data_IF_423972988510
#
_entry.id   IF_423972988510
#
_cell.length_a   1.000
_cell.length_b   1.000
_cell.length_c   1.000
_cell.angle_alpha   90.00
_cell.angle_beta   90.00
_cell.angle_gamma   90.00
#
_symmetry.space_group_name_H-M   'P 1'
#
loop_
_entity.id
_entity.type
_entity.pdbx_description
1 polymer ?
#
# COMPACT_ATOMS: atom_id res chain seq x y z
N UNK A 1 9.88 -22.85 18.08
CA UNK A 1 10.36 -21.20 18.71
C UNK A 1 9.78 -20.02 18.62
N UNK A 2 8.99 -19.27 19.66
CA UNK A 2 8.31 -17.70 19.26
C UNK A 2 9.52 -17.17 19.05
N UNK A 3 8.92 -15.99 18.18
CA UNK A 3 9.99 -15.17 18.13
C UNK A 3 9.20 -13.82 17.72
N UNK A 4 8.63 -13.61 19.40
CA UNK A 4 8.29 -12.26 19.14
C UNK A 4 9.12 -11.61 19.39
N UNK A 5 10.76 -11.28 19.38
CA UNK A 5 11.58 -10.23 18.68
C UNK A 5 11.38 -9.50 17.50
N UNK A 6 10.78 -10.78 16.53
CA UNK A 6 11.59 -10.98 15.38
C UNK A 6 9.92 -10.46 14.48
N UNK A 7 9.84 -9.70 13.38
CA UNK A 7 8.65 -9.71 12.62
C UNK A 7 9.16 -9.48 11.26
N UNK A 8 8.25 -10.27 10.71
CA UNK A 8 8.02 -10.11 9.29
C UNK A 8 7.42 -9.14 8.56
N UNK A 9 7.99 -8.18 7.46
CA UNK A 9 8.05 -7.55 6.84
C UNK A 9 6.92 -7.60 5.73
N UNK A 10 6.09 -7.67 5.02
CA UNK A 10 5.09 -7.80 3.79
C UNK A 10 4.46 -6.61 3.08
N UNK A 11 5.12 -6.13 1.93
CA UNK A 11 4.86 -4.82 1.42
C UNK A 11 3.44 -5.83 0.00
N UNK A 12 2.66 -4.73 0.42
CA UNK A 12 1.52 -5.32 -0.70
C UNK A 12 0.99 -4.44 -1.03
N UNK A 13 1.01 -4.88 -2.43
CA UNK A 13 0.56 -3.69 -3.70
C UNK A 13 -0.85 -4.10 -4.30
N UNK A 14 -1.30 -3.16 -3.84
CA UNK A 14 -3.03 -3.12 -4.13
C UNK A 14 -3.40 -2.14 -5.26
N UNK A 15 -2.17 -1.47 -5.75
CA UNK A 15 -2.57 -0.15 -7.01
C UNK A 15 -1.70 0.17 -7.58
N UNK A 16 -2.15 1.10 -8.73
CA UNK A 16 -0.76 1.70 -9.60
C UNK A 16 -1.68 3.14 -9.89
N UNK A 17 -0.79 3.81 -10.50
CA UNK A 17 -0.74 5.35 -11.38
C UNK A 17 -0.02 5.25 -12.47
N UNK A 18 -0.40 4.93 -13.82
CA UNK A 18 0.74 5.12 -14.52
C UNK A 18 0.50 6.47 -14.97
N UNK A 19 2.12 7.18 -15.33
CA UNK A 19 1.80 9.05 -15.46
C UNK A 19 3.24 8.64 -15.85
N UNK A 20 3.37 10.23 -16.30
CA UNK A 20 4.74 10.40 -16.66
C UNK A 20 5.80 10.43 -15.91
N UNK A 21 7.21 10.68 -15.80
CA UNK A 21 8.01 11.21 -15.16
C UNK A 21 7.80 12.29 -14.67
N UNK A 22 7.92 14.19 -15.40
CA UNK A 22 8.00 14.90 -14.87
C UNK A 22 6.16 14.81 -13.67
N UNK A 23 5.69 14.23 -14.13
CA UNK A 23 4.54 14.45 -13.10
C UNK A 23 5.26 14.14 -11.38
N UNK A 24 6.11 13.30 -11.32
CA UNK A 24 6.83 12.76 -10.35
C UNK A 24 7.63 13.33 -9.34
N UNK A 25 8.03 14.89 -10.08
CA UNK A 25 8.57 15.90 -9.60
C UNK A 25 8.57 17.16 -9.52
N UNK A 26 8.89 17.94 -8.49
CA UNK A 26 7.97 19.02 -8.96
C UNK A 26 8.68 20.52 -9.55
N UNK A 27 10.38 20.10 -9.65
CA UNK A 27 10.96 20.66 -10.97
C UNK A 27 11.61 20.32 -12.21
N UNK A 28 12.06 20.94 -13.33
CA UNK A 28 12.05 20.21 -14.63
C UNK A 28 13.19 19.50 -14.44
N UNK A 29 12.49 18.04 -15.05
CA UNK A 29 13.78 17.11 -15.52
C UNK A 29 14.13 16.64 -16.38
N UNK A 30 15.02 16.12 -16.73
CA UNK A 30 15.58 15.17 -18.21
C UNK A 30 14.42 14.15 -18.11
N UNK A 31 14.29 13.75 -19.54
CA UNK A 31 12.97 12.54 -20.33
C UNK A 31 11.51 13.25 -19.67
N UNK A 32 11.03 14.34 -19.83
CA UNK A 32 9.87 14.33 -18.58
C UNK A 32 9.19 13.88 -19.35
N UNK A 33 8.87 13.18 -20.06
CA UNK A 33 7.83 12.27 -21.24
C UNK A 33 7.89 10.69 -20.98
N UNK A 34 8.77 10.43 -20.06
CA UNK A 34 9.22 8.62 -20.13
C UNK A 34 8.06 8.46 -18.90
N UNK A 35 7.25 7.32 -19.07
CA UNK A 35 6.88 6.22 -18.19
C UNK A 35 7.48 6.27 -16.82
N UNK A 36 6.81 6.63 -15.83
CA UNK A 36 7.28 6.31 -14.48
C UNK A 36 5.92 6.35 -13.18
N UNK A 37 5.72 5.09 -13.46
CA UNK A 37 4.37 4.60 -12.52
C UNK A 37 4.63 4.49 -11.51
N UNK A 38 3.49 5.04 -10.29
CA UNK A 38 3.45 4.73 -8.69
C UNK A 38 2.81 3.56 -8.64
N UNK A 39 3.57 2.43 -7.69
CA UNK A 39 2.44 1.71 -6.80
C UNK A 39 2.24 2.35 -5.89
N UNK A 40 0.95 1.24 -5.28
CA UNK A 40 0.84 1.69 -4.19
C UNK A 40 0.76 0.57 -3.05
N UNK A 41 1.23 0.96 -2.05
CA UNK A 41 1.17 0.01 -0.78
C UNK A 41 0.76 -0.04 0.31
N UNK A 42 0.17 -1.45 0.78
CA UNK A 42 0.28 -0.98 2.35
C UNK A 42 0.76 -2.18 2.50
N UNK A 43 1.56 -2.06 4.65
CA UNK A 43 2.41 -2.90 4.74
C UNK A 43 1.60 -3.94 5.72
N UNK A 44 2.07 -5.35 6.29
CA UNK A 44 1.95 -6.27 6.95
C UNK A 44 3.29 -6.25 8.03
N UNK A 45 3.19 -6.27 9.17
CA UNK A 45 4.14 -6.40 10.01
C UNK A 45 3.64 -7.65 10.77
N UNK A 46 4.23 -8.81 10.99
CA UNK A 46 3.95 -9.73 12.14
C UNK A 46 5.00 -10.53 12.40
N UNK A 47 4.58 -11.45 13.75
CA UNK A 47 5.02 -12.24 14.05
C UNK A 47 3.94 -13.44 15.10
N UNK A 48 4.74 -14.10 15.36
CA UNK A 48 3.50 -15.59 16.42
C UNK A 48 2.76 -14.70 17.08
N UNK A 49 2.80 -13.52 17.93
CA UNK A 49 1.99 -13.23 18.76
C UNK A 49 1.24 -11.32 17.80
N UNK A 50 1.42 -10.91 17.41
CA UNK A 50 1.00 -9.65 16.92
C UNK A 50 1.20 -9.72 15.18
N UNK A 51 0.36 -8.97 14.68
CA UNK A 51 -0.13 -8.06 13.52
C UNK A 51 -0.53 -6.49 13.36
N UNK A 52 0.75 -6.11 12.97
CA UNK A 52 0.20 -4.71 12.48
C UNK A 52 -0.07 -4.30 11.04
N UNK A 53 -0.73 -3.35 11.33
CA UNK A 53 -0.79 -3.08 9.40
C UNK A 53 -0.38 -1.07 9.42
N UNK A 54 0.20 -1.58 8.53
CA UNK A 54 0.66 0.30 8.10
C UNK A 54 -0.02 0.49 6.95
N UNK A 55 -0.83 1.71 6.81
CA UNK A 55 -1.85 2.53 6.07
C UNK A 55 -3.08 1.30 6.13
N UNK A 56 -4.11 2.17 5.14
CA UNK A 56 -5.08 0.92 4.94
C UNK A 56 -5.47 1.23 3.21
N UNK A 57 -4.75 2.27 2.43
CA UNK A 57 -4.83 2.33 1.01
C UNK A 57 -6.12 3.43 0.94
N UNK A 58 -6.92 3.04 -0.37
CA UNK A 58 -8.00 3.31 -1.17
C UNK A 58 -8.64 2.31 -1.70
N UNK A 59 -10.26 2.59 -2.10
CA UNK A 59 -10.83 2.07 -2.62
C UNK A 59 -11.05 1.85 -4.39
N UNK A 60 -12.04 1.12 -4.86
CA UNK A 60 -11.78 1.64 -6.16
C UNK A 60 -12.77 2.21 -6.50
N UNK A 61 -13.44 2.84 -5.74
CA UNK A 61 -14.47 4.59 -5.79
C UNK A 61 -13.30 5.28 -5.50
N UNK A 62 -12.93 5.73 -5.06
CA UNK A 62 -12.01 6.67 -4.17
C UNK A 62 -10.34 6.67 -5.28
N UNK A 63 -9.95 5.29 -6.25
CA UNK A 63 -9.10 5.02 -7.06
C UNK A 63 -9.72 5.69 -8.33
N UNK A 64 -10.70 5.53 -8.58
CA UNK A 64 -11.12 5.97 -10.00
C UNK A 64 -11.32 7.22 -9.99
N UNK A 65 -11.84 7.46 -8.80
CA UNK A 65 -11.82 9.50 -8.56
C UNK A 65 -10.66 9.75 -9.07
N UNK A 66 -9.86 9.23 -8.33
CA UNK A 66 -7.95 9.67 -8.49
C UNK A 66 -7.47 9.80 -9.42
N UNK A 67 -8.34 9.08 -10.45
CA UNK A 67 -7.24 8.80 -12.05
C UNK A 67 -6.41 7.30 -11.74
N UNK A 68 -6.72 6.63 -10.68
CA UNK A 68 -5.88 5.80 -10.17
C UNK A 68 -6.20 4.39 -10.63
N UNK A 69 -5.66 3.19 -10.60
CA UNK A 69 -5.95 2.13 -10.57
C UNK A 69 -6.10 0.95 -9.19
N UNK A 70 -7.00 0.41 -8.64
CA UNK A 70 -7.13 -0.64 -8.04
C UNK A 70 -6.93 -2.01 -8.64
N UNK A 71 -6.17 -2.49 -8.38
CA UNK A 71 -5.79 -3.88 -8.41
C UNK A 71 -6.59 -5.05 -7.86
N UNK A 72 -6.98 -5.07 -6.37
CA UNK A 72 -7.41 -6.04 -5.75
C UNK A 72 -7.59 -4.93 -4.32
N UNK A 73 -8.21 -4.70 -3.13
CA UNK A 73 -9.12 -4.17 -2.33
C UNK A 73 -7.95 -4.58 -1.20
N UNK A 74 -7.18 -3.62 -0.50
CA UNK A 74 -6.27 -3.35 0.51
C UNK A 74 -6.57 -5.01 1.68
N UNK A 75 -7.72 -5.44 2.05
CA UNK A 75 -8.63 -6.38 2.97
C UNK A 75 -8.05 -7.41 2.26
N UNK A 76 -8.42 -7.59 0.86
CA UNK A 76 -7.92 -8.97 -0.23
C UNK A 76 -6.65 -9.42 -0.47
N UNK A 77 -5.83 -8.26 -0.64
CA UNK A 77 -4.48 -8.30 -0.21
C UNK A 77 -4.31 -8.84 1.22
N UNK A 78 -4.12 -8.39 2.55
CA UNK A 78 -4.25 -8.66 3.32
C UNK A 78 -4.67 -10.35 3.76
N UNK A 79 -5.78 -10.95 3.02
CA UNK A 79 -6.27 -11.97 3.23
C UNK A 79 -5.37 -12.97 1.91
N UNK A 80 -4.97 -12.64 1.09
CA UNK A 80 -4.02 -13.41 0.86
C UNK A 80 -2.34 -14.33 1.57
N UNK A 81 -2.06 -13.21 3.15
CA UNK A 81 -1.20 -13.17 3.96
C UNK A 81 -2.27 -14.50 4.68
N UNK A 82 -3.83 -14.15 5.03
CA UNK A 82 -4.34 -15.48 5.89
C UNK A 82 -4.73 -14.18 6.87
N UNK A 83 -4.58 -12.60 6.75
CA UNK A 83 -4.49 -12.03 7.62
C UNK A 83 -6.33 -11.68 7.54
N UNK A 84 -6.97 -11.54 8.49
CA UNK A 84 -8.68 -11.12 8.67
C UNK A 84 -8.74 -9.86 8.40
N UNK A 85 -8.62 -8.90 8.14
CA UNK A 85 -8.76 -7.17 7.99
C UNK A 85 -9.71 -7.16 9.05
N UNK A 86 -11.14 -7.48 9.43
CA UNK A 86 -11.80 -7.34 10.53
C UNK A 86 -11.48 -8.01 11.39
N UNK A 87 -10.13 -8.40 12.17
CA UNK A 87 -9.97 -8.55 13.28
C UNK A 87 -8.67 -7.95 13.75
N UNK A 88 -8.03 -7.61 12.82
CA UNK A 88 -6.94 -6.44 12.96
C UNK A 88 -7.24 -5.39 14.16
N UNK A 89 -6.26 -5.19 14.83
CA UNK A 89 -6.13 -4.40 16.57
C UNK A 89 -5.63 -3.30 15.98
N UNK A 90 -4.68 -3.17 15.29
CA UNK A 90 -3.32 -2.47 15.50
C UNK A 90 -3.07 -1.78 13.84
N UNK A 91 -3.66 -0.98 13.63
CA UNK A 91 -3.35 0.03 12.47
C UNK A 91 -2.56 1.48 13.13
N UNK A 92 -1.07 1.51 11.93
CA UNK A 92 -0.65 2.47 12.06
C UNK A 92 -0.85 3.61 10.81
N UNK A 93 -0.75 4.53 10.92
CA UNK A 93 -1.36 5.64 9.73
C UNK A 93 0.16 6.49 9.46
N UNK A 94 0.48 6.48 8.68
CA UNK A 94 1.82 7.27 8.35
C UNK A 94 1.68 8.51 8.04
N UNK A 95 0.52 8.60 7.19
CA UNK A 95 0.28 10.43 6.34
C UNK A 95 -1.39 10.28 6.12
N UNK A 96 -1.96 11.56 5.69
CA UNK A 96 -3.43 11.64 5.59
C UNK A 96 -3.43 12.55 4.60
N UNK A 97 -3.49 11.80 2.98
CA UNK A 97 -3.84 12.59 2.24
C UNK A 97 -5.10 12.64 1.48
N UNK A 98 -5.94 11.89 1.73
CA UNK A 98 -7.33 11.20 1.03
C UNK A 98 -8.43 11.89 1.23
#
# INVERSE_FOLDING_TARGET
MSSSDTYEIYALRYGFLDRNRQSNFRDPIDNPDAEMSMDYYIWAIRNDERTVIVDTGFDHGEGKRRGRTVERLPAAALASLGINATLVEDVVITHLHY
#
